data_IF_446714494527
#
_entry.id   IF_446714494527
#
_cell.length_a   1.000
_cell.length_b   1.000
_cell.length_c   1.000
_cell.angle_alpha   90.00
_cell.angle_beta   90.00
_cell.angle_gamma   90.00
#
_symmetry.space_group_name_H-M   'P 1'
#
loop_
_entity.id
_entity.type
_entity.pdbx_description
1 polymer ?
#
# COMPACT_ATOMS: atom_id res chain seq x y z
N UNK A 1 4.31 4.00 -13.16
CA UNK A 1 4.31 4.58 -11.95
C UNK A 1 5.45 4.30 -11.41
N UNK A 2 6.13 3.47 -10.93
CA UNK A 2 7.49 3.89 -10.92
C UNK A 2 8.53 4.48 -12.01
N UNK A 3 8.24 4.97 -12.99
CA UNK A 3 9.04 5.58 -13.69
C UNK A 3 8.74 6.99 -13.23
N UNK A 4 7.72 7.43 -12.98
CA UNK A 4 7.63 8.87 -12.42
C UNK A 4 7.78 9.22 -10.99
N UNK A 5 7.66 8.26 -10.16
CA UNK A 5 8.24 8.50 -8.70
C UNK A 5 9.60 8.57 -9.17
N UNK A 6 10.61 7.63 -10.10
CA UNK A 6 11.97 7.74 -9.88
C UNK A 6 12.62 9.52 -10.45
N UNK A 7 11.54 9.75 -11.17
CA UNK A 7 11.40 11.14 -12.14
C UNK A 7 11.67 12.34 -11.34
N UNK A 8 10.47 11.42 -10.11
CA UNK A 8 10.15 12.69 -9.33
C UNK A 8 11.07 12.75 -7.95
N UNK A 9 12.15 11.92 -7.88
CA UNK A 9 12.82 11.27 -6.99
C UNK A 9 11.87 11.10 -5.42
N UNK A 10 10.91 10.71 -5.39
CA UNK A 10 9.35 10.88 -4.75
C UNK A 10 9.57 8.86 -4.13
N UNK A 11 9.35 8.51 -2.63
CA UNK A 11 8.73 7.40 -2.29
C UNK A 11 6.97 7.45 -2.20
N UNK A 12 6.58 6.43 -2.71
CA UNK A 12 5.22 6.17 -2.31
C UNK A 12 4.88 5.55 -1.27
N UNK A 13 3.93 5.89 -0.63
CA UNK A 13 3.04 5.35 0.57
C UNK A 13 1.84 4.61 -0.45
N UNK A 14 2.24 3.26 -0.11
CA UNK A 14 0.86 2.27 -0.74
C UNK A 14 0.00 1.15 0.70
N UNK A 15 -1.75 2.05 0.09
CA UNK A 15 -2.39 1.54 1.48
C UNK A 15 -3.44 0.43 0.27
N UNK A 16 -2.94 -0.81 0.73
CA UNK A 16 -4.13 -1.91 0.43
C UNK A 16 -5.20 -1.67 1.12
N UNK A 17 -6.27 -1.41 0.73
CA UNK A 17 -7.79 -1.30 1.46
C UNK A 17 -8.41 -1.98 0.15
N UNK A 18 -10.22 -1.99 1.39
CA UNK A 18 -11.25 -2.11 0.11
C UNK A 18 -12.48 -1.62 0.21
N UNK A 19 -13.39 -1.27 -0.75
CA UNK A 19 -14.83 -0.30 0.04
C UNK A 19 -15.73 -1.23 0.79
N UNK A 20 -15.55 -2.22 1.20
CA UNK A 20 -16.43 -2.91 2.18
C UNK A 20 -15.50 -3.38 3.72
N UNK A 21 -13.88 -2.51 3.28
CA UNK A 21 -13.28 -2.43 4.67
C UNK A 21 -13.55 -1.78 5.63
N UNK A 22 -14.70 -2.34 6.76
CA UNK A 22 -14.84 -1.42 7.84
C UNK A 22 -13.43 -1.10 8.80
N UNK A 23 -12.25 -2.34 8.68
CA UNK A 23 -11.36 -1.63 10.01
C UNK A 23 -10.38 -0.54 9.13
N UNK A 24 -10.23 -0.74 7.72
CA UNK A 24 -9.86 0.43 6.76
C UNK A 24 -9.93 1.66 7.40
N UNK A 25 -11.54 1.59 7.55
CA UNK A 25 -12.16 3.07 7.86
C UNK A 25 -11.86 3.22 9.17
N UNK A 26 -12.16 2.74 10.39
CA UNK A 26 -11.96 3.05 11.41
C UNK A 26 -10.97 3.40 11.31
N UNK A 27 -9.59 2.70 11.08
CA UNK A 27 -8.23 3.64 11.02
C UNK A 27 -8.23 5.01 10.27
N UNK A 28 -8.92 5.18 9.08
CA UNK A 28 -8.68 6.10 8.88
C UNK A 28 -9.34 7.25 9.85
N UNK A 29 -10.33 7.34 9.72
CA UNK A 29 -10.90 7.85 10.74
C UNK A 29 -10.19 8.42 12.48
N UNK A 30 -9.43 7.48 13.03
CA UNK A 30 -8.95 7.19 14.16
C UNK A 30 -7.42 7.86 13.77
N UNK A 31 -6.83 7.44 12.88
CA UNK A 31 -5.40 7.93 12.60
C UNK A 31 -5.03 8.80 11.51
N UNK A 32 -5.71 8.87 10.43
CA UNK A 32 -5.51 9.51 8.97
C UNK A 32 -6.03 11.21 9.41
N UNK A 33 -7.21 11.32 9.98
CA UNK A 33 -7.55 12.53 11.00
C UNK A 33 -6.63 13.75 11.57
N UNK A 34 -5.68 12.65 12.01
CA UNK A 34 -4.93 13.37 13.12
C UNK A 34 -3.90 14.44 12.54
N UNK A 35 -4.07 16.05 12.30
CA UNK A 35 -3.19 17.07 11.44
C UNK A 35 -2.03 16.29 11.30
N UNK A 36 -0.93 16.00 12.03
CA UNK A 36 0.58 15.61 12.07
C UNK A 36 0.78 14.50 11.09
N UNK A 37 -0.06 13.73 10.76
CA UNK A 37 -0.47 12.32 10.05
C UNK A 37 -1.05 12.60 8.45
N UNK A 38 -1.36 13.17 8.34
CA UNK A 38 -2.35 13.97 7.39
C UNK A 38 -1.25 14.70 6.37
N UNK A 39 -0.62 15.49 7.17
CA UNK A 39 0.65 16.58 6.63
C UNK A 39 1.83 15.68 6.25
N UNK A 40 2.02 14.99 6.93
CA UNK A 40 3.35 13.80 6.05
C UNK A 40 2.59 12.82 5.16
N UNK A 41 1.71 12.39 5.10
CA UNK A 41 1.15 11.73 3.81
C UNK A 41 1.01 12.80 2.75
N UNK A 42 0.52 13.90 3.19
CA UNK A 42 0.35 15.07 1.74
C UNK A 42 1.75 15.26 1.02
N UNK A 43 2.42 15.51 2.25
CA UNK A 43 3.54 16.25 1.73
C UNK A 43 4.90 15.52 1.53
N UNK A 44 5.00 14.32 1.97
CA UNK A 44 6.08 13.63 2.16
C UNK A 44 6.15 12.04 1.06
N UNK A 45 4.55 11.56 0.37
CA UNK A 45 4.47 10.63 -0.05
C UNK A 45 3.60 11.05 -1.34
N UNK A 46 3.81 9.94 -2.28
CA UNK A 46 2.84 9.62 -3.33
C UNK A 46 2.09 8.49 -2.62
N UNK A 47 0.82 9.20 -2.77
CA UNK A 47 -0.16 8.02 -1.62
C UNK A 47 -1.08 7.21 -3.00
N UNK A 48 -0.96 5.86 -2.60
CA UNK A 48 -1.64 5.00 -3.69
C UNK A 48 -2.63 3.85 -2.57
N UNK A 49 -3.36 4.35 -3.55
CA UNK A 49 -4.95 3.55 -2.47
C UNK A 49 -4.87 2.51 -3.54
N UNK A 50 -4.55 0.94 -3.47
CA UNK A 50 -5.02 -0.07 -3.83
C UNK A 50 -6.32 -0.76 -3.22
N UNK A 51 -7.29 -0.91 -4.04
CA UNK A 51 -8.48 -1.30 -3.53
C UNK A 51 -8.77 -2.81 -4.29
N UNK A 52 -8.57 -3.68 -3.16
CA UNK A 52 -8.88 -5.43 -3.53
C UNK A 52 -9.95 -5.75 -3.85
N UNK A 53 -10.57 -5.04 -3.24
CA UNK A 53 -12.29 -5.70 -4.14
C UNK A 53 -12.82 -4.78 -5.03
N UNK A 54 -11.97 -4.28 -5.69
CA UNK A 54 -12.83 -3.48 -7.00
C UNK A 54 -13.23 -4.25 -8.21
N UNK A 55 -14.08 -4.13 -8.48
CA UNK A 55 -15.66 -4.66 -9.27
C UNK A 55 -15.25 -4.58 -11.15
N UNK A 56 -14.07 -3.31 -11.26
CA UNK A 56 -13.99 -3.36 -12.66
C UNK A 56 -13.26 -4.19 -13.41
N UNK A 57 -13.12 -4.82 -14.63
CA UNK A 57 -12.60 -5.89 -15.48
C UNK A 57 -11.63 -5.27 -15.47
N UNK A 58 -10.63 -6.05 -15.84
CA UNK A 58 -9.37 -6.00 -16.37
C UNK A 58 -9.64 -6.40 -17.59
N UNK A 59 -8.78 -5.48 -18.69
CA UNK A 59 -9.27 -4.94 -20.66
C UNK A 59 -8.84 -6.74 -20.49
N UNK A 60 -8.25 -7.56 -20.19
CA UNK A 60 -7.78 -8.96 -20.42
C UNK A 60 -7.38 -10.17 -19.09
N UNK A 61 -8.06 -10.84 -19.32
CA UNK A 61 -7.66 -11.69 -17.96
C UNK A 61 -6.44 -12.40 -17.82
N UNK A 62 -5.72 -12.48 -16.94
CA UNK A 62 -4.58 -12.54 -16.46
C UNK A 62 -4.39 -14.23 -15.70
N UNK A 63 -2.80 -14.82 -16.50
CA UNK A 63 -3.11 -15.94 -15.22
C UNK A 63 -2.03 -16.02 -14.71
N UNK A 64 -2.25 -16.07 -13.34
CA UNK A 64 -0.83 -16.15 -12.51
C UNK A 64 -0.68 -17.31 -11.55
N UNK A 65 0.37 -17.65 -11.55
CA UNK A 65 1.04 -18.88 -10.55
C UNK A 65 1.09 -18.29 -8.84
N UNK A 66 0.34 -18.92 -8.08
CA UNK A 66 0.32 -18.54 -6.41
C UNK A 66 1.58 -19.29 -6.20
N UNK A 67 1.76 -18.90 -4.71
CA UNK A 67 2.97 -19.33 -4.00
C UNK A 67 3.33 -21.12 -3.82
N UNK A 68 1.65 -21.54 -3.45
CA UNK A 68 1.28 -23.17 -3.51
C UNK A 68 1.86 -23.50 -4.65
N UNK A 69 2.01 -22.97 -5.91
CA UNK A 69 1.58 -23.66 -7.05
C UNK A 69 0.66 -23.79 -8.55
N UNK A 70 -0.27 -23.35 -7.39
CA UNK A 70 -1.62 -23.16 -8.30
C UNK A 70 -1.99 -22.14 -9.30
N UNK A 71 -2.66 -22.18 -10.39
CA UNK A 71 -2.66 -20.90 -10.98
C UNK A 71 -4.03 -20.44 -10.65
N UNK A 72 -4.56 -19.52 -10.64
CA UNK A 72 -5.21 -18.66 -11.21
C UNK A 72 -5.57 -17.61 -12.19
N UNK A 73 -6.76 -17.17 -12.43
CA UNK A 73 -7.00 -16.17 -13.24
C UNK A 73 -7.70 -15.09 -12.64
N UNK A 74 -7.03 -13.98 -12.78
CA UNK A 74 -7.23 -12.47 -12.21
C UNK A 74 -8.16 -12.34 -13.30
N UNK A 75 -9.46 -11.49 -13.34
CA UNK A 75 -10.27 -10.82 -14.01
C UNK A 75 -10.86 -9.48 -13.67
N UNK A 76 -10.48 -8.79 -12.21
CA UNK A 76 -10.93 -7.74 -11.71
C UNK A 76 -9.51 -6.93 -11.56
N UNK A 77 -9.64 -5.57 -11.24
CA UNK A 77 -8.72 -4.86 -10.29
C UNK A 77 -8.42 -5.43 -9.12
N UNK A 78 -9.51 -5.37 -8.20
CA UNK A 78 -9.29 -5.99 -6.85
C UNK A 78 -8.68 -7.40 -7.37
N UNK A 79 -8.83 -8.15 -8.24
CA UNK A 79 -7.73 -9.83 -7.93
C UNK A 79 -6.52 -9.43 -8.48
N UNK A 80 -5.94 -8.38 -9.04
CA UNK A 80 -4.45 -7.55 -9.34
C UNK A 80 -4.11 -7.47 -8.34
N UNK A 81 -4.53 -6.82 -7.46
CA UNK A 81 -4.16 -6.27 -6.16
C UNK A 81 -4.32 -7.11 -5.24
N UNK A 82 -5.16 -7.74 -5.14
CA UNK A 82 -4.78 -8.47 -4.43
C UNK A 82 -3.97 -9.73 -4.61
N UNK A 83 -3.76 -10.14 -5.33
CA UNK A 83 -2.72 -10.88 -5.92
C UNK A 83 -0.95 -10.52 -5.80
N UNK A 84 -1.28 -9.26 -6.54
CA UNK A 84 0.37 -8.21 -6.00
C UNK A 84 0.55 -8.21 -4.44
N UNK A 85 -0.34 -8.15 -3.32
CA UNK A 85 -0.36 -7.88 -1.88
C UNK A 85 0.25 -9.25 -1.40
N UNK A 86 -0.06 -10.46 -1.74
CA UNK A 86 0.02 -11.65 -1.65
C UNK A 86 1.48 -11.83 -2.23
N UNK A 87 1.21 -12.01 -3.41
CA UNK A 87 2.85 -12.25 -3.80
C UNK A 87 3.96 -11.56 -3.40
N UNK A 88 3.93 -10.38 -3.56
CA UNK A 88 4.88 -9.56 -2.96
C UNK A 88 5.30 -8.91 -1.00
N UNK A 89 4.18 -9.17 -0.76
CA UNK A 89 4.22 -8.91 0.78
C UNK A 89 3.69 -10.11 1.58
N UNK A 90 3.51 -11.39 1.28
CA UNK A 90 2.82 -12.38 1.85
C UNK A 90 1.82 -11.82 2.44
N UNK A 91 0.98 -11.30 2.08
CA UNK A 91 -0.11 -10.53 2.77
C UNK A 91 -1.25 -10.43 2.51
N UNK A 92 -2.58 -10.75 3.07
CA UNK A 92 -4.01 -10.49 2.34
C UNK A 92 -4.74 -10.38 2.76
N UNK A 93 -4.58 -9.36 4.39
CA UNK A 93 -5.45 -8.67 5.15
C UNK A 93 -5.63 -7.12 4.74
N UNK A 94 -6.82 -6.41 4.92
CA UNK A 94 -6.72 -5.09 4.68
C UNK A 94 -7.23 -4.37 5.92
N UNK A 95 -7.16 -3.20 6.53
CA UNK A 95 -5.63 -2.43 6.05
C UNK A 95 -4.48 -3.03 5.99
N UNK A 96 -3.69 -2.39 5.05
CA UNK A 96 -2.38 -3.07 4.68
C UNK A 96 -1.45 -1.89 4.73
N UNK A 97 -0.59 -1.07 5.18
CA UNK A 97 0.40 0.00 4.83
C UNK A 97 1.81 0.01 4.11
N UNK A 98 2.69 0.27 4.00
CA UNK A 98 3.65 0.23 3.41
C UNK A 98 4.18 1.34 2.31
N UNK A 99 5.26 1.94 3.08
CA UNK A 99 6.47 2.91 1.96
C UNK A 99 7.28 1.91 1.21
N UNK A 100 7.10 1.81 -0.12
CA UNK A 100 8.33 1.86 -0.98
C UNK A 100 9.04 2.84 -1.22
N UNK A 101 10.20 2.54 -2.21
CA UNK A 101 11.19 3.80 -2.93
C UNK A 101 10.79 3.59 -4.49
N UNK A 102 11.57 4.30 -4.73
CA UNK A 102 10.81 4.56 -6.42
C UNK A 102 11.27 3.13 -7.15
N UNK A 103 12.18 1.75 -6.83
CA UNK A 103 12.23 0.71 -7.43
C UNK A 103 11.12 -0.34 -6.86
N UNK A 104 10.38 0.13 -5.81
CA UNK A 104 9.46 -0.58 -5.55
C UNK A 104 9.88 -1.49 -4.17
N UNK A 105 11.13 -1.61 -3.67
CA UNK A 105 11.92 -1.91 -2.37
C UNK A 105 10.70 -1.28 -1.47
N UNK A 106 10.66 -2.22 -0.14
CA UNK A 106 9.97 -2.09 0.71
C UNK A 106 11.26 -0.67 1.95
N UNK A 107 10.87 -0.01 2.30
CA UNK A 107 11.58 0.77 3.02
C UNK A 107 11.10 0.89 4.53
N UNK A 108 9.97 0.33 5.22
CA UNK A 108 9.24 0.23 6.23
C UNK A 108 8.85 -1.34 6.29
N UNK A 109 8.67 -1.57 7.40
CA UNK A 109 8.05 -2.54 8.02
C UNK A 109 6.49 -2.41 7.57
N UNK A 110 5.69 -3.46 7.50
CA UNK A 110 4.16 -3.30 6.92
C UNK A 110 3.16 -2.41 8.35
N UNK A 111 2.32 -1.25 7.91
CA UNK A 111 1.40 -0.96 9.03
C UNK A 111 0.05 -1.74 8.80
N UNK A 112 -0.59 -2.20 10.05
CA UNK A 112 -1.82 -3.00 9.59
C UNK A 112 -2.35 -2.74 10.32
N UNK A 113 -3.84 -2.74 10.77
CA UNK A 113 -4.99 -2.58 11.41
C UNK A 113 -4.74 -2.17 13.12
N UNK A 114 -4.35 -1.00 13.25
CA UNK A 114 -4.20 -0.31 14.80
C UNK A 114 -4.27 0.88 14.79
N UNK A 115 -5.05 1.57 15.94
CA UNK A 115 -6.01 2.57 15.82
C UNK A 115 -4.41 3.57 16.82
N UNK A 116 -3.42 3.32 16.24
CA UNK A 116 -2.10 4.03 16.77
C UNK A 116 -1.79 5.51 16.25
N UNK A 117 -1.83 6.72 16.10
CA UNK A 117 -1.30 7.36 15.81
C UNK A 117 0.01 7.78 16.45
N UNK A 118 0.77 7.51 17.45
CA UNK A 118 2.65 7.61 17.43
C UNK A 118 2.87 6.85 16.66
N UNK A 119 2.52 5.39 16.58
CA UNK A 119 2.52 4.22 16.15
C UNK A 119 2.93 4.77 14.44
N UNK A 120 1.91 5.20 14.01
CA UNK A 120 1.81 5.07 12.46
C UNK A 120 2.75 6.40 12.18
N UNK A 121 3.11 8.08 13.21
CA UNK A 121 3.84 8.53 12.91
C UNK A 121 5.37 7.94 12.81
N UNK A 122 5.61 7.22 13.66
CA UNK A 122 6.70 6.35 13.51
C UNK A 122 7.06 5.37 12.43
N UNK A 123 6.03 4.85 12.04
CA UNK A 123 5.80 4.06 10.38
C UNK A 123 6.54 5.22 9.46
N UNK A 124 5.20 6.15 8.96
CA UNK A 124 5.96 6.97 7.98
C UNK A 124 7.49 7.75 8.26
N UNK A 125 7.64 8.43 9.46
CA UNK A 125 8.99 8.66 9.01
C UNK A 125 10.11 7.75 9.23
N UNK A 126 10.21 6.71 9.93
CA UNK A 126 11.13 5.63 9.37
C UNK A 126 10.83 5.03 7.73
N UNK A 127 9.72 5.41 7.20
CA UNK A 127 9.91 5.26 5.20
C UNK A 127 10.96 6.20 5.62
N UNK A 128 10.84 7.59 5.34
CA UNK A 128 11.46 8.86 5.17
C UNK A 128 12.77 8.70 5.61
N UNK A 129 13.09 8.62 6.75
CA UNK A 129 14.45 8.04 6.64
C UNK A 129 15.52 7.41 6.23
N UNK A 130 14.64 6.35 5.79
CA UNK A 130 15.39 5.42 4.61
C UNK A 130 15.88 5.58 3.58
N UNK A 131 14.66 6.46 3.18
CA UNK A 131 14.67 6.91 1.80
C UNK A 131 15.61 8.02 1.11
N UNK A 132 15.58 9.07 2.44
CA UNK A 132 17.03 9.51 2.43
C UNK A 132 18.09 9.30 2.44
N UNK A 133 18.55 7.94 2.81
CA UNK A 133 19.61 7.26 2.97
C UNK A 133 20.47 6.49 1.31
N UNK A 134 19.02 6.14 0.76
CA UNK A 134 19.21 5.48 -0.26
C UNK A 134 19.68 6.61 -1.90
N UNK A 135 19.43 7.66 -1.79
CA UNK A 135 19.89 8.92 -2.23
C UNK A 135 20.54 9.86 -2.18
#
# INVERSE_FOLDING_TARGET
MFTLLAFLAVMAFIDFSGHGCVNCRKMEAAVWTDPEIKKRIDEDFVLVTLMVDEKQALPEPIKVKESDGQERTLRTVGDKWSYLQRYKFGANAQPYHIVIDTNGKPLSGPFVYKEDVPGYKKFLDTGKAKFAKED
#
